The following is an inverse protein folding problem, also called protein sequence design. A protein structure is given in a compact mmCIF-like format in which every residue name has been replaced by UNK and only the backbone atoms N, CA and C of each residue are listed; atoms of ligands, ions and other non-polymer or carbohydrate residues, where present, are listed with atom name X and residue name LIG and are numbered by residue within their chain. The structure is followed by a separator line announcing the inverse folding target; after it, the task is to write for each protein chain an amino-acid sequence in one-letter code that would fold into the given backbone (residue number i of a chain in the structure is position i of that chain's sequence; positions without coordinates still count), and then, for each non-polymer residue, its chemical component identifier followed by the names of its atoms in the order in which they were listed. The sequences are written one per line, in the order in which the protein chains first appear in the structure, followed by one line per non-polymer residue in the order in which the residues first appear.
data_IF_422764370369
#
_entry.id   IF_422764370369
#
_cell.length_a   1.000
_cell.length_b   1.000
_cell.length_c   1.000
_cell.angle_alpha   90.00
_cell.angle_beta   90.00
_cell.angle_gamma   90.00
#
_symmetry.space_group_name_H-M   'P 1'
#
loop_
_entity.id
_entity.type
_entity.pdbx_description
1 polymer ?
#
# COMPACT_ATOMS: atom_id res chain seq x y z
N UNK A 1 0.53 2.94 -12.02
CA UNK A 1 1.31 1.80 -11.37
C UNK A 1 -0.05 1.47 -10.42
N UNK A 2 -0.30 0.12 -10.77
CA UNK A 2 -1.71 -0.41 -9.45
C UNK A 2 -0.98 -0.53 -8.25
N UNK A 3 -1.78 -0.87 -6.87
CA UNK A 3 -1.50 -0.89 -5.78
C UNK A 3 -1.01 -2.23 -5.46
N UNK A 4 -1.37 -3.09 -5.93
CA UNK A 4 -0.51 -4.61 -5.88
C UNK A 4 0.85 -4.16 -6.53
N UNK A 5 1.07 -3.38 -7.34
CA UNK A 5 2.74 -3.67 -7.69
C UNK A 5 3.47 -2.89 -6.87
N UNK A 6 2.80 -1.93 -6.33
CA UNK A 6 3.63 -0.55 -5.38
C UNK A 6 4.15 -1.94 -4.40
N UNK A 7 2.91 -2.62 -3.90
CA UNK A 7 3.10 -3.43 -2.40
C UNK A 7 4.53 -4.40 -2.79
N UNK A 8 4.10 -4.51 -3.99
CA UNK A 8 5.74 -6.01 -4.16
C UNK A 8 6.65 -5.33 -4.37
N UNK A 9 7.26 -4.03 -4.89
CA UNK A 9 7.80 -3.26 -5.36
C UNK A 9 8.41 -2.95 -3.86
N UNK A 10 7.74 -2.32 -2.92
CA UNK A 10 8.57 -2.04 -1.72
C UNK A 10 8.52 -3.63 -0.73
N UNK A 11 7.89 -4.66 -1.15
CA UNK A 11 8.56 -5.71 0.01
C UNK A 11 9.21 -6.34 -0.53
N UNK A 12 10.24 -6.24 -2.08
CA UNK A 12 11.33 -6.70 -2.44
C UNK A 12 12.33 -5.12 -2.53
N UNK A 13 11.94 -4.62 -1.61
CA UNK A 13 13.21 -3.47 -0.90
C UNK A 13 13.37 -2.25 -1.94
N UNK A 14 12.24 -2.01 -2.73
CA UNK A 14 12.39 -0.80 -3.48
C UNK A 14 12.10 0.61 -2.46
N UNK A 15 12.77 1.60 -2.71
CA UNK A 15 11.78 2.96 -1.53
C UNK A 15 10.79 3.55 -1.72
N UNK A 16 9.92 3.81 -0.74
CA UNK A 16 9.29 5.05 -1.07
C UNK A 16 9.36 6.11 -2.35
N UNK A 17 10.57 6.47 -1.66
CA UNK A 17 11.07 7.93 -2.13
C UNK A 17 11.01 7.46 -4.26
N UNK A 18 11.77 5.91 -4.51
CA UNK A 18 11.87 5.66 -5.72
C UNK A 18 10.39 5.10 -6.73
N UNK A 19 9.72 5.01 -5.82
CA UNK A 19 7.99 4.38 -6.43
C UNK A 19 7.53 5.84 -6.47
N UNK A 20 7.31 6.77 -5.59
CA UNK A 20 6.99 8.13 -5.54
C UNK A 20 7.56 9.38 -6.79
N UNK A 21 8.56 8.89 -7.26
CA UNK A 21 9.16 9.56 -8.50
C UNK A 21 8.89 8.90 -9.62
N UNK A 22 8.70 7.71 -9.54
CA UNK A 22 8.45 6.66 -10.51
C UNK A 22 6.93 7.37 -11.02
N UNK A 23 6.00 7.53 -10.03
CA UNK A 23 4.56 7.66 -9.81
C UNK A 23 4.52 9.91 -10.02
N UNK A 24 5.35 10.05 -10.43
CA UNK A 24 5.85 11.90 -10.26
C UNK A 24 4.78 12.39 -8.90
N UNK A 25 4.44 11.59 -7.72
CA UNK A 25 4.04 11.95 -6.60
C UNK A 25 4.91 12.19 -6.00
N UNK A 26 4.84 13.38 -4.65
CA UNK A 26 5.38 13.27 -3.36
C UNK A 26 5.37 11.84 -2.82
N UNK A 27 6.52 11.76 -2.21
CA UNK A 27 6.68 10.70 -1.31
C UNK A 27 5.66 10.36 -0.18
N UNK A 28 5.54 11.55 0.81
CA UNK A 28 4.62 12.13 1.98
C UNK A 28 2.83 11.53 1.28
N UNK A 29 2.49 12.03 0.44
CA UNK A 29 1.22 11.53 -0.59
C UNK A 29 1.21 9.69 -0.68
N UNK A 30 2.30 9.42 -1.52
CA UNK A 30 2.24 7.84 -1.28
C UNK A 30 2.24 6.92 -0.32
N UNK A 31 2.72 7.52 0.62
CA UNK A 31 2.95 6.75 2.43
C UNK A 31 1.10 6.60 2.64
N UNK A 32 0.82 8.13 2.70
CA UNK A 32 -0.78 8.51 3.25
C UNK A 32 -1.43 7.64 2.48
N UNK A 33 -1.45 7.64 0.85
CA UNK A 33 -2.20 6.54 0.38
C UNK A 33 -2.60 5.31 1.45
N UNK A 34 -1.03 4.52 0.63
CA UNK A 34 -1.17 3.36 1.37
C UNK A 34 -1.39 3.06 2.69
N UNK A 35 -1.35 4.42 4.29
CA UNK A 35 -2.11 4.06 4.80
C UNK A 35 -3.59 3.78 5.03
N UNK A 36 -4.25 5.02 3.92
CA UNK A 36 -5.59 4.96 3.50
C UNK A 36 -5.96 3.65 3.33
N UNK A 37 -5.47 2.90 2.18
CA UNK A 37 -5.92 1.53 1.66
C UNK A 37 -5.42 0.40 3.00
N UNK A 38 -5.03 0.84 4.08
CA UNK A 38 -4.69 -0.16 5.01
C UNK A 38 -3.62 -0.80 5.16
N UNK A 39 -2.52 -0.20 4.37
CA UNK A 39 -1.17 -0.91 4.37
C UNK A 39 -0.21 0.05 5.63
N UNK A 40 0.13 -0.91 6.42
CA UNK A 40 1.32 -0.24 7.45
C UNK A 40 2.88 -1.23 7.45
N UNK A 41 3.77 -0.28 7.06
CA UNK A 41 5.37 -0.33 7.16
C UNK A 41 5.41 -1.19 8.72
N UNK A 42 6.02 -2.91 8.52
CA UNK A 42 6.25 -3.41 9.64
C UNK A 42 8.02 -2.89 9.55
N UNK A 43 8.83 -2.49 10.87
CA UNK A 43 9.90 -2.51 10.50
C UNK A 43 10.67 -3.63 10.77
N UNK A 44 9.96 -3.94 11.71
CA UNK A 44 10.47 -5.82 12.42
C UNK A 44 10.54 -6.62 11.43
N UNK A 45 9.88 -6.46 10.46
CA UNK A 45 9.81 -7.71 9.13
C UNK A 45 10.61 -6.80 7.92
N UNK A 46 10.50 -5.36 7.96
CA UNK A 46 11.10 -4.87 6.90
C UNK A 46 10.29 -4.77 5.40
N UNK A 47 9.21 -4.94 5.70
CA UNK A 47 7.58 -5.06 4.93
C UNK A 47 6.42 -4.59 5.26
N UNK A 48 5.57 -4.11 3.62
CA UNK A 48 4.24 -3.71 3.52
C UNK A 48 3.58 -4.66 4.29
N UNK A 49 2.65 -4.67 5.66
CA UNK A 49 1.61 -5.19 5.57
C UNK A 49 0.32 -4.65 5.36
N UNK A 50 -0.69 -5.46 5.12
CA UNK A 50 -2.14 -5.11 5.20
C UNK A 50 -2.23 -5.24 6.26
N UNK A 51 -3.16 -4.17 7.42
CA UNK A 51 -3.69 -4.54 8.63
C UNK A 51 -4.81 -4.06 8.84
N UNK A 52 -5.60 -3.97 7.51
CA UNK A 52 -7.39 -3.55 7.75
C UNK A 52 -7.22 -2.24 6.80
N UNK A 53 -8.30 -1.62 6.53
CA UNK A 53 -8.33 -0.34 5.82
C UNK A 53 -9.09 0.39 7.17
N UNK A 54 -8.35 2.17 6.51
CA UNK A 54 -8.98 3.56 7.53
C UNK A 54 -10.72 3.20 7.35
N UNK A 55 -11.36 3.09 8.62
CA UNK A 55 -13.11 2.41 8.50
C UNK A 55 -13.71 3.17 7.24
N UNK A 56 -13.27 4.09 6.90
CA UNK A 56 -14.13 5.18 5.69
C UNK A 56 -14.40 4.98 4.59
N UNK A 57 -13.15 3.69 4.12
CA UNK A 57 -12.90 3.39 2.62
C UNK A 57 -12.89 1.79 2.41
N UNK A 58 -13.20 0.94 3.46
CA UNK A 58 -13.06 -0.52 3.43
C UNK A 58 -14.06 -1.31 2.28
N UNK A 59 -15.58 -0.70 2.47
CA UNK A 59 -16.29 -1.42 1.38
C UNK A 59 -16.17 -1.03 -0.11
N UNK A 60 -15.84 0.26 -0.51
CA UNK A 60 -14.90 0.89 -1.90
C UNK A 60 -13.77 -0.39 -2.08
N UNK A 61 -12.70 -0.49 -0.94
CA UNK A 61 -11.42 -1.15 -1.65
C UNK A 61 -11.78 -2.41 -1.59
N UNK A 62 -12.77 -3.08 -0.95
CA UNK A 62 -13.33 -4.82 -1.26
C UNK A 62 -13.62 -5.15 -2.02
N UNK A 63 -14.34 -4.20 -2.81
CA UNK A 63 -15.33 -3.90 -4.41
C UNK A 63 -14.49 -3.57 -5.13
N UNK A 64 -13.40 -2.68 -5.50
CA UNK A 64 -12.83 -1.91 -6.11
C UNK A 64 -11.40 -3.08 -6.61
N UNK A 65 -10.64 -3.31 -5.79
CA UNK A 65 -9.76 -3.95 -5.62
C UNK A 65 -9.75 -5.41 -5.07
N UNK A 66 -10.38 -6.48 -5.51
CA UNK A 66 -10.66 -7.67 -5.37
C UNK A 66 -9.43 -8.88 -5.23
N UNK A 67 -8.21 -7.88 -5.85
CA UNK A 67 -6.88 -8.40 -5.76
C UNK A 67 -6.57 -8.54 -4.38
N UNK A 68 -6.55 -6.96 -3.55
CA UNK A 68 -5.89 -7.59 -2.15
C UNK A 68 -6.88 -8.27 -1.13
N UNK A 69 -7.98 -8.74 -1.55
CA UNK A 69 -9.02 -9.80 -0.33
C UNK A 69 -8.23 -10.73 -0.48
N UNK A 70 -6.81 -11.46 -0.85
CA UNK A 70 -6.13 -12.69 -0.75
C UNK A 70 -5.19 -12.08 0.65
N UNK A 71 -5.36 -10.97 1.23
CA UNK A 71 -4.28 -10.36 1.82
C UNK A 71 -4.66 -9.50 2.78
N UNK A 72 -6.30 -10.19 3.52
CA UNK A 72 -6.63 -9.68 4.76
C UNK A 72 -6.87 -11.65 5.56
N UNK A 73 -6.07 -11.98 6.49
CA UNK A 73 -6.19 -12.98 6.79
C UNK A 73 -7.19 -12.65 7.68
#
# INVERSE_FOLDING_TARGET
MLIGEIIQKLNNGATYEDIASSMKIREDILKNDLKKFGFHYKNKEKKLVFTGYESEYENTLRVCYPDIKGLSI
#
